data_IF_589158082293
#
_entry.id   IF_589158082293
#
_cell.length_a   1.000
_cell.length_b   1.000
_cell.length_c   1.000
_cell.angle_alpha   90.00
_cell.angle_beta   90.00
_cell.angle_gamma   90.00
#
_symmetry.space_group_name_H-M   'P 1'
#
loop_
_entity.id
_entity.type
_entity.pdbx_description
1 polymer ?
#
# COMPACT_ATOMS: atom_id res chain seq x y z
N UNK A 1 54.89 -26.37 -10.91
CA UNK A 1 55.63 -27.56 -10.94
C UNK A 1 55.71 -28.66 -9.45
N UNK A 2 55.65 -29.73 -9.64
CA UNK A 2 54.00 -30.71 -9.62
C UNK A 2 54.26 -32.08 -8.73
N UNK A 3 52.95 -32.09 -8.18
CA UNK A 3 52.71 -33.09 -7.32
C UNK A 3 51.04 -34.23 -7.78
N UNK A 4 51.15 -34.80 -8.47
CA UNK A 4 49.95 -35.55 -8.49
C UNK A 4 49.97 -36.66 -7.47
N UNK A 5 49.29 -37.02 -6.99
CA UNK A 5 49.07 -37.96 -6.01
C UNK A 5 47.33 -38.51 -6.21
N UNK A 6 47.55 -39.65 -7.09
CA UNK A 6 46.26 -40.62 -6.74
C UNK A 6 46.91 -42.07 -6.31
N UNK A 7 45.33 -42.58 -5.13
CA UNK A 7 45.60 -43.52 -4.76
C UNK A 7 43.74 -43.97 -5.00
N UNK A 8 43.90 -45.26 -5.89
CA UNK A 8 43.05 -45.87 -6.55
C UNK A 8 42.48 -46.87 -4.53
N UNK A 9 41.39 -47.11 -5.02
CA UNK A 9 40.72 -48.39 -4.49
C UNK A 9 41.24 -49.24 -3.05
N UNK A 10 40.27 -49.58 -2.28
CA UNK A 10 40.37 -50.82 -1.91
C UNK A 10 38.55 -51.03 -1.19
N UNK A 11 38.10 -52.17 -2.09
CA UNK A 11 37.09 -52.65 -1.60
C UNK A 11 36.95 -53.92 -0.45
N UNK A 12 36.51 -54.25 0.28
CA UNK A 12 35.93 -55.37 0.58
C UNK A 12 34.59 -55.45 1.98
N UNK A 13 33.80 -55.66 1.59
CA UNK A 13 32.90 -56.89 2.50
C UNK A 13 33.00 -56.19 4.27
N UNK A 14 32.15 -55.91 5.17
CA UNK A 14 31.70 -56.77 5.82
C UNK A 14 30.13 -56.42 5.84
N UNK A 15 29.63 -58.04 5.79
CA UNK A 15 28.39 -57.86 6.10
C UNK A 15 28.41 -58.84 7.52
N UNK A 16 27.84 -57.81 8.72
CA UNK A 16 26.67 -58.84 9.85
C UNK A 16 25.61 -57.48 10.32
N UNK A 17 24.92 -58.18 10.29
CA UNK A 17 23.41 -58.16 10.79
C UNK A 17 23.65 -57.29 12.45
N UNK A 18 22.77 -55.98 12.88
CA UNK A 18 22.13 -56.08 14.22
C UNK A 18 21.61 -55.59 14.12
N UNK A 19 20.26 -55.70 14.05
CA UNK A 19 18.79 -55.04 15.58
C UNK A 19 18.42 -54.01 15.08
N UNK A 20 17.29 -53.81 13.86
CA UNK A 20 16.58 -52.70 13.94
C UNK A 20 15.97 -52.26 15.40
N UNK A 21 16.60 -50.99 15.79
CA UNK A 21 15.92 -50.50 16.97
C UNK A 21 14.61 -49.93 16.34
N UNK A 22 13.42 -50.04 16.81
CA UNK A 22 12.16 -48.82 16.09
C UNK A 22 12.65 -47.81 16.99
N UNK A 23 12.59 -46.84 16.00
CA UNK A 23 12.64 -45.23 15.97
C UNK A 23 11.77 -44.85 17.51
N UNK A 24 12.07 -43.82 18.37
CA UNK A 24 10.86 -43.54 19.38
C UNK A 24 10.04 -42.71 18.45
N UNK A 25 8.70 -43.24 18.44
CA UNK A 25 7.56 -42.70 17.94
C UNK A 25 7.59 -40.96 18.59
N UNK A 26 8.07 -40.52 17.67
CA UNK A 26 7.69 -39.12 17.57
C UNK A 26 6.04 -38.68 17.98
N UNK A 27 5.94 -38.84 19.20
CA UNK A 27 4.54 -38.36 19.55
C UNK A 27 4.10 -37.66 18.52
N UNK A 28 2.73 -37.62 17.90
CA UNK A 28 2.07 -37.10 17.81
C UNK A 28 1.33 -35.56 18.19
N UNK A 29 2.56 -34.50 18.74
CA UNK A 29 1.91 -33.66 19.23
C UNK A 29 0.34 -33.55 19.16
N UNK A 30 -0.41 -33.70 19.50
CA UNK A 30 -1.94 -33.58 19.55
C UNK A 30 -2.40 -31.75 18.99
N UNK A 31 -2.21 -31.47 18.10
CA UNK A 31 -2.89 -30.28 18.12
C UNK A 31 -4.01 -29.65 19.14
N UNK A 32 -3.75 -28.85 19.81
CA UNK A 32 -4.53 -28.33 20.90
C UNK A 32 -5.69 -28.17 20.44
N UNK A 33 -7.02 -29.17 20.02
CA UNK A 33 -8.22 -28.92 19.74
C UNK A 33 -9.13 -27.84 20.32
N UNK A 34 -9.12 -26.92 19.72
CA UNK A 34 -10.06 -25.75 20.05
C UNK A 34 -10.76 -25.29 20.92
N UNK A 35 -9.24 -23.82 20.66
CA UNK A 35 -9.49 -22.24 21.11
C UNK A 35 -10.64 -21.78 19.89
N UNK A 36 -11.80 -21.92 19.83
CA UNK A 36 -12.66 -21.41 19.69
C UNK A 36 -12.36 -20.21 20.31
N UNK A 37 -12.08 -19.47 20.01
CA UNK A 37 -12.49 -18.01 19.97
C UNK A 37 -14.20 -17.36 20.39
N UNK A 38 -14.53 -17.87 21.59
CA UNK A 38 -15.64 -17.41 22.37
C UNK A 38 -15.77 -16.01 22.75
N UNK A 39 -16.79 -15.20 21.61
CA UNK A 39 -16.52 -13.69 21.66
C UNK A 39 -16.27 -13.37 20.05
N UNK A 40 -16.65 -13.69 19.44
CA UNK A 40 -16.66 -12.36 18.24
C UNK A 40 -17.65 -12.90 17.36
N UNK A 41 -18.61 -11.94 16.70
CA UNK A 41 -19.92 -11.48 16.68
C UNK A 41 -19.24 -11.82 14.85
N UNK A 42 -19.85 -12.72 13.97
CA UNK A 42 -19.06 -13.22 12.74
C UNK A 42 -19.58 -12.48 11.30
N UNK A 43 -20.74 -11.54 11.67
CA UNK A 43 -20.88 -10.38 11.28
C UNK A 43 -19.72 -9.21 11.13
N UNK A 44 -19.07 -9.07 12.11
CA UNK A 44 -18.10 -8.08 12.04
C UNK A 44 -16.87 -8.35 11.61
N UNK A 45 -16.48 -9.46 11.32
CA UNK A 45 -15.09 -10.11 10.42
C UNK A 45 -15.35 -9.87 9.82
N UNK A 46 -16.39 -10.26 9.12
CA UNK A 46 -17.36 -10.00 7.27
C UNK A 46 -17.24 -8.52 6.89
N UNK A 47 -18.04 -8.23 7.49
CA UNK A 47 -17.82 -6.60 7.05
C UNK A 47 -16.36 -5.96 7.23
N UNK A 48 -15.52 -5.74 7.88
CA UNK A 48 -13.76 -5.98 8.08
C UNK A 48 -13.51 -6.25 6.64
N UNK A 49 -13.32 -7.65 6.21
CA UNK A 49 -12.87 -7.86 5.26
C UNK A 49 -13.69 -7.60 3.87
N UNK A 50 -15.14 -7.08 3.78
CA UNK A 50 -15.41 -6.46 2.66
C UNK A 50 -15.10 -5.40 2.43
N UNK A 51 -15.11 -4.44 4.04
CA UNK A 51 -13.93 -3.07 3.47
C UNK A 51 -12.80 -3.33 3.56
N UNK A 52 -12.29 -4.00 3.48
CA UNK A 52 -10.82 -4.35 2.83
C UNK A 52 -10.20 -4.69 1.40
N UNK A 53 -11.70 -5.31 0.95
CA UNK A 53 -11.48 -5.56 -0.17
C UNK A 53 -11.86 -4.45 -0.93
N UNK A 54 -12.76 -3.62 -0.17
CA UNK A 54 -13.27 -2.82 -0.88
C UNK A 54 -12.09 -1.30 -1.08
N UNK A 55 -11.34 -0.90 0.28
CA UNK A 55 -10.17 -0.28 -0.04
C UNK A 55 -9.08 -0.69 -0.85
N UNK A 56 -8.28 -1.73 -0.88
CA UNK A 56 -7.93 -2.51 -2.38
C UNK A 56 -8.35 -2.28 -3.45
N UNK A 57 -9.46 -2.38 -3.76
CA UNK A 57 -10.37 -2.69 -5.19
C UNK A 57 -9.91 -1.04 -6.09
N UNK A 58 -10.66 0.39 -4.88
CA UNK A 58 -10.54 1.41 -4.95
C UNK A 58 -8.98 1.98 -5.21
N UNK A 59 -8.07 1.13 -4.05
CA UNK A 59 -6.68 1.92 -4.38
C UNK A 59 -6.07 1.62 -6.07
N UNK A 60 -6.54 0.37 -6.14
CA UNK A 60 -5.80 -0.22 -7.52
C UNK A 60 -6.56 0.93 -8.18
N UNK A 61 -7.66 0.82 -8.33
CA UNK A 61 -8.09 1.74 -9.48
C UNK A 61 -7.74 3.10 -9.58
N UNK A 62 -8.08 3.61 -8.40
CA UNK A 62 -7.26 5.10 -8.50
C UNK A 62 -5.35 4.99 -8.99
N UNK A 63 -4.89 3.83 -8.52
CA UNK A 63 -3.22 3.90 -9.12
C UNK A 63 -3.08 3.51 -10.85
N UNK A 64 -4.46 2.88 -11.42
CA UNK A 64 -4.69 2.88 -12.27
C UNK A 64 -4.66 4.17 -12.79
N UNK A 65 -5.46 4.89 -13.23
CA UNK A 65 -6.03 6.46 -12.86
C UNK A 65 -5.16 6.99 -12.95
N UNK A 66 -3.67 7.29 -11.88
CA UNK A 66 -2.29 7.71 -11.74
C UNK A 66 -1.72 7.57 -12.71
N UNK A 67 -1.27 5.84 -12.75
CA UNK A 67 -0.63 5.87 -14.23
C UNK A 67 -0.50 6.76 -15.34
N UNK A 68 -2.44 6.85 -15.99
CA UNK A 68 -3.29 7.31 -17.19
C UNK A 68 -2.16 8.69 -17.44
N UNK A 69 -2.48 9.56 -16.04
CA UNK A 69 -2.46 10.31 -15.90
C UNK A 69 -0.87 11.23 -15.96
N UNK A 70 -0.05 10.24 -15.45
CA UNK A 70 1.53 10.45 -15.82
C UNK A 70 2.05 9.62 -17.45
N UNK A 71 1.49 9.17 -17.70
CA UNK A 71 1.92 8.79 -19.12
C UNK A 71 0.95 9.83 -20.24
N UNK A 72 -0.31 10.54 -19.67
CA UNK A 72 -0.26 11.75 -20.29
C UNK A 72 0.50 13.10 -20.33
N UNK A 73 0.98 13.27 -18.78
CA UNK A 73 1.98 14.52 -18.76
C UNK A 73 3.06 13.79 -19.04
N UNK A 74 3.74 12.94 -19.32
CA UNK A 74 4.90 12.85 -19.69
C UNK A 74 5.00 13.10 -21.62
N UNK A 75 3.70 12.33 -22.04
CA UNK A 75 3.47 12.64 -23.40
C UNK A 75 2.97 14.38 -24.02
N UNK A 76 2.21 14.62 -23.25
CA UNK A 76 2.45 15.95 -23.23
C UNK A 76 3.68 17.31 -23.21
N UNK A 77 4.44 16.58 -22.01
CA UNK A 77 5.88 17.32 -21.82
C UNK A 77 6.69 17.06 -22.99
N UNK A 78 6.85 16.30 -23.96
CA UNK A 78 7.52 15.76 -24.52
C UNK A 78 7.19 16.34 -26.05
N UNK A 79 5.45 16.60 -26.20
CA UNK A 79 5.05 17.02 -27.40
C UNK A 79 5.24 18.58 -27.07
N UNK A 80 4.70 19.29 -26.43
CA UNK A 80 5.44 20.37 -26.24
C UNK A 80 7.22 20.75 -26.21
N UNK A 81 8.01 20.15 -26.03
CA UNK A 81 9.47 19.79 -26.51
C UNK A 81 9.69 19.49 -27.72
N UNK A 82 9.22 18.98 -28.40
CA UNK A 82 9.24 18.90 -29.97
C UNK A 82 8.39 20.11 -30.83
N UNK A 83 7.31 20.50 -30.42
CA UNK A 83 6.17 21.67 -31.03
C UNK A 83 7.49 22.56 -30.65
N UNK A 84 8.23 22.93 -29.53
CA UNK A 84 9.13 24.53 -28.63
C UNK A 84 10.45 24.29 -30.43
N UNK A 85 10.64 22.97 -30.65
CA UNK A 85 11.98 23.12 -31.60
C UNK A 85 11.80 23.34 -33.33
N UNK A 86 10.17 23.44 -33.38
CA UNK A 86 9.09 24.27 -34.59
C UNK A 86 9.22 25.62 -34.54
N UNK A 87 9.41 25.99 -33.23
CA UNK A 87 8.82 27.40 -32.89
C UNK A 87 7.34 27.78 -32.71
N UNK A 88 6.60 26.38 -32.81
CA UNK A 88 5.07 26.46 -32.49
C UNK A 88 5.32 26.18 -30.94
N UNK A 89 5.32 26.68 -29.63
CA UNK A 89 4.77 26.17 -28.14
C UNK A 89 3.43 25.91 -28.24
N UNK A 90 3.39 24.79 -27.29
CA UNK A 90 1.81 25.17 -26.33
C UNK A 90 1.91 25.65 -25.42
N UNK A 91 0.86 26.72 -25.72
CA UNK A 91 0.50 27.77 -24.39
C UNK A 91 0.24 26.67 -23.05
N UNK A 92 0.54 27.19 -21.82
CA UNK A 92 -0.04 26.53 -20.84
C UNK A 92 0.08 25.34 -20.65
N UNK A 93 1.43 24.46 -21.32
CA UNK A 93 1.53 23.21 -20.92
C UNK A 93 2.11 22.94 -19.58
N UNK A 94 2.68 23.75 -18.82
CA UNK A 94 3.04 23.80 -17.34
C UNK A 94 1.88 23.56 -16.51
N UNK A 95 0.88 24.67 -16.97
CA UNK A 95 0.12 24.31 -16.04
C UNK A 95 -1.04 23.08 -16.37
N UNK A 96 -1.15 22.48 -17.28
CA UNK A 96 -1.92 20.89 -17.45
C UNK A 96 -1.12 19.64 -16.91
N UNK A 97 -0.04 19.87 -16.89
CA UNK A 97 1.52 19.08 -16.47
C UNK A 97 1.35 19.43 -14.83
N UNK A 98 1.56 20.51 -14.25
CA UNK A 98 1.07 20.54 -12.79
C UNK A 98 -0.18 20.14 -12.13
N UNK A 99 -1.75 20.25 -13.20
CA UNK A 99 -2.79 19.15 -12.84
C UNK A 99 -2.71 18.03 -12.87
N UNK A 100 -1.93 17.58 -13.89
CA UNK A 100 -2.10 16.03 -13.92
C UNK A 100 -1.27 15.37 -12.53
N UNK A 101 -0.06 16.46 -12.18
CA UNK A 101 0.66 15.91 -11.50
C UNK A 101 0.09 16.02 -10.27
N UNK A 102 -0.60 16.80 -9.46
CA UNK A 102 -1.47 16.95 -8.46
C UNK A 102 -2.53 15.71 -8.69
N UNK A 103 -3.41 15.19 -9.16
CA UNK A 103 -4.41 14.21 -9.10
C UNK A 103 -3.46 13.14 -9.23
N UNK A 104 -2.19 12.90 -10.15
CA UNK A 104 -1.39 11.54 -9.62
C UNK A 104 -0.96 11.51 -8.52
N UNK A 105 -0.41 12.69 -7.66
CA UNK A 105 -0.02 12.48 -6.56
C UNK A 105 -0.93 11.89 -5.82
N UNK A 106 -2.18 12.48 -5.66
CA UNK A 106 -3.46 12.04 -4.88
C UNK A 106 -3.84 10.59 -5.09
N UNK A 107 -3.61 10.13 -6.08
CA UNK A 107 -4.62 8.68 -6.47
C UNK A 107 -3.84 7.67 -6.25
N UNK A 108 -2.02 7.75 -6.20
CA UNK A 108 -0.74 7.06 -6.06
C UNK A 108 -1.01 6.78 -4.22
N UNK A 109 -1.42 7.52 -3.46
CA UNK A 109 -0.98 7.83 -2.35
C UNK A 109 -1.97 6.38 -1.76
N UNK A 110 -3.28 5.79 -1.63
CA UNK A 110 -3.71 4.72 -1.19
C UNK A 110 -3.18 3.68 -1.57
N UNK A 111 -2.24 3.60 -2.93
CA UNK A 111 -1.77 2.53 -3.03
C UNK A 111 -0.60 2.07 -2.34
N UNK A 112 0.55 3.32 -2.34
CA UNK A 112 1.19 3.29 -1.57
C UNK A 112 1.66 3.38 0.29
N UNK A 113 0.46 3.59 0.91
CA UNK A 113 0.21 2.96 2.06
C UNK A 113 -0.30 1.42 2.30
N UNK A 114 -1.00 0.61 1.36
CA UNK A 114 -0.88 -0.56 1.14
C UNK A 114 0.56 -1.03 1.04
N UNK A 115 1.34 -0.78 0.28
CA UNK A 115 2.20 -1.36 -0.02
C UNK A 115 3.56 -1.07 1.09
N UNK A 116 3.62 0.29 1.70
CA UNK A 116 4.31 0.80 3.22
C UNK A 116 4.14 0.46 4.16
N UNK A 117 2.57 0.06 4.50
CA UNK A 117 2.16 0.43 6.04
C UNK A 117 2.71 -0.60 7.08
N UNK A 118 3.58 -1.58 6.86
CA UNK A 118 4.26 -2.58 7.87
C UNK A 118 5.70 -2.68 8.13
N UNK A 119 6.39 -1.86 7.07
CA UNK A 119 8.00 -1.65 7.09
C UNK A 119 8.58 -0.19 8.19
N UNK A 120 8.13 0.54 8.45
CA UNK A 120 8.25 1.83 9.02
C UNK A 120 8.46 1.45 10.64
N UNK A 121 7.01 0.47 10.67
CA UNK A 121 7.09 0.71 12.24
C UNK A 121 7.42 -0.24 13.49
N UNK A 122 7.96 -1.51 12.40
CA UNK A 122 8.90 -2.48 12.93
C UNK A 122 10.20 -2.03 13.11
N UNK A 123 11.07 -1.57 12.46
CA UNK A 123 12.65 -0.96 12.65
C UNK A 123 12.57 -0.22 14.25
N UNK A 124 11.34 0.94 14.51
CA UNK A 124 11.66 1.64 15.92
C UNK A 124 10.88 1.57 16.59
N UNK A 125 9.74 0.00 16.69
CA UNK A 125 9.12 -0.39 17.98
C UNK A 125 9.70 -1.55 18.21
N UNK A 126 11.03 -2.78 17.74
CA UNK A 126 10.92 -3.71 17.93
C UNK A 126 11.55 -3.36 19.26
N UNK A 127 12.12 -2.46 20.15
CA UNK A 127 11.98 -2.38 21.85
C UNK A 127 11.23 -1.76 22.44
N UNK A 128 10.02 -1.61 21.79
CA UNK A 128 8.76 -1.16 23.07
C UNK A 128 8.18 -2.36 23.72
N UNK A 129 7.57 -2.39 24.33
CA UNK A 129 5.94 -3.64 25.07
C UNK A 129 5.33 -3.43 23.86
N UNK A 130 4.78 -4.72 23.67
CA UNK A 130 3.42 -4.96 22.59
C UNK A 130 2.54 -4.16 22.79
N UNK A 131 2.40 -4.09 24.07
CA UNK A 131 1.04 -3.01 24.60
C UNK A 131 1.49 -1.51 23.75
N UNK A 132 2.27 -1.02 24.02
CA UNK A 132 2.72 0.11 23.62
C UNK A 132 2.91 0.52 22.21
N UNK A 133 3.24 -0.57 21.51
CA UNK A 133 3.58 -0.38 19.78
C UNK A 133 2.39 -0.05 19.12
N UNK A 134 1.05 -0.87 20.05
CA UNK A 134 -0.49 -1.21 19.20
C UNK A 134 -0.66 0.23 19.55
N UNK A 135 -0.62 0.76 20.92
CA UNK A 135 -1.13 2.25 20.68
C UNK A 135 -0.54 2.91 20.10
N UNK A 136 0.98 3.14 19.46
CA UNK A 136 1.39 3.95 18.68
C UNK A 136 0.92 3.70 17.14
N UNK A 137 0.82 2.37 16.84
CA UNK A 137 0.30 2.34 15.55
C UNK A 137 -1.04 2.87 15.62
N UNK A 138 -1.92 2.82 16.35
CA UNK A 138 -3.01 3.10 16.42
C UNK A 138 -2.95 4.32 16.18
N UNK A 139 -2.75 5.69 17.37
CA UNK A 139 -2.32 6.48 17.09
C UNK A 139 -1.90 7.10 15.78
N UNK A 140 -1.04 6.78 15.38
CA UNK A 140 -0.27 7.36 13.85
C UNK A 140 -1.51 7.05 12.86
N UNK A 141 -1.93 5.53 12.84
CA UNK A 141 -3.38 5.75 11.89
C UNK A 141 -4.13 6.83 11.87
N UNK A 142 -4.96 7.15 13.21
CA UNK A 142 -5.96 7.65 13.44
C UNK A 142 -5.64 9.67 12.84
N UNK A 143 -4.49 9.66 13.49
CA UNK A 143 -3.50 11.31 13.43
C UNK A 143 -3.68 11.39 11.89
N UNK A 144 -3.10 10.12 10.57
CA UNK A 144 -3.02 10.17 9.49
C UNK A 144 -4.69 10.35 8.63
N UNK A 145 -5.22 9.10 9.51
CA UNK A 145 -6.72 9.41 9.36
C UNK A 145 -7.53 10.93 9.38
N UNK A 146 -7.22 11.00 10.36
CA UNK A 146 -7.97 12.79 10.65
C UNK A 146 -7.20 13.98 9.44
N UNK A 147 -5.98 13.88 9.16
CA UNK A 147 -4.77 14.90 8.70
C UNK A 147 -5.79 14.84 6.81
N UNK A 148 -5.41 13.58 6.41
CA UNK A 148 -6.23 13.30 5.07
C UNK A 148 -8.21 13.46 4.93
N UNK A 149 -8.56 13.17 6.07
CA UNK A 149 -10.16 13.82 6.21
C UNK A 149 -10.18 15.19 6.00
N UNK A 150 -9.16 16.13 6.50
CA UNK A 150 -9.36 17.31 6.89
C UNK A 150 -9.03 17.62 5.29
N UNK A 151 -7.97 17.64 4.81
CA UNK A 151 -6.96 17.66 3.87
C UNK A 151 -7.94 18.08 2.56
N UNK A 152 -8.69 16.32 2.04
CA UNK A 152 -9.42 15.85 1.54
C UNK A 152 -10.78 16.94 1.39
N UNK A 153 -11.24 17.43 2.69
CA UNK A 153 -12.26 18.43 2.53
C UNK A 153 -12.34 19.55 2.62
N UNK A 154 -11.15 20.32 3.11
CA UNK A 154 -10.89 22.09 2.78
C UNK A 154 -10.43 21.82 1.36
N UNK A 155 -9.69 21.12 0.28
CA UNK A 155 -9.16 20.53 -1.14
C UNK A 155 -11.05 20.96 -1.51
N UNK A 156 -11.73 19.90 -0.95
CA UNK A 156 -13.30 20.02 -2.22
C UNK A 156 -13.79 21.30 -1.23
N UNK A 157 -13.96 21.97 -0.21
CA UNK A 157 -14.38 23.32 -0.39
C UNK A 157 -13.58 24.71 -1.07
N UNK A 158 -12.28 24.45 -1.27
CA UNK A 158 -11.93 25.18 -2.60
C UNK A 158 -12.57 25.14 -3.38
N UNK A 159 -12.13 23.83 -3.96
CA UNK A 159 -12.80 23.38 -5.38
C UNK A 159 -14.16 24.15 -5.05
N UNK A 160 -14.99 24.17 -4.18
CA UNK A 160 -16.43 24.55 -5.14
C UNK A 160 -16.60 26.13 -4.45
N UNK A 161 -15.50 26.99 -3.68
CA UNK A 161 -15.16 28.64 -3.69
C UNK A 161 -14.77 28.81 -5.27
N UNK A 162 -14.19 27.88 -6.25
CA UNK A 162 -13.84 27.95 -7.47
C UNK A 162 -14.90 28.49 -8.22
N UNK A 163 -15.76 27.24 -7.74
CA UNK A 163 -16.81 27.02 -9.24
C UNK A 163 -18.25 28.67 -8.79
N UNK A 164 -18.02 29.09 -7.68
CA UNK A 164 -18.46 30.07 -7.29
C UNK A 164 -17.99 31.63 -7.71
N UNK A 165 -16.49 31.21 -7.44
CA UNK A 165 -15.69 32.69 -7.81
C UNK A 165 -15.56 32.65 -9.63
N UNK A 166 -15.66 31.71 -10.47
CA UNK A 166 -15.42 31.35 -11.51
C UNK A 166 -14.08 31.63 -12.04
N UNK A 167 -13.01 31.51 -11.35
CA UNK A 167 -11.87 31.74 -11.40
C UNK A 167 -11.41 30.39 -12.85
N UNK A 168 -10.70 30.77 -13.47
CA UNK A 168 -9.94 30.20 -14.81
C UNK A 168 -8.66 30.16 -14.57
N UNK A 169 -8.21 29.37 -15.29
CA UNK A 169 -6.48 29.05 -15.09
C UNK A 169 -5.88 30.64 -16.20
N UNK A 170 -4.37 30.52 -15.83
CA UNK A 170 -4.44 32.29 -16.17
C UNK A 170 -3.92 32.23 -17.47
N UNK A 171 -3.55 30.90 -18.43
CA UNK A 171 -2.93 30.90 -19.26
C UNK A 171 -3.80 30.25 -20.57
N UNK A 172 -4.55 29.07 -20.03
CA UNK A 172 -5.56 28.32 -20.57
C UNK A 172 -6.91 28.80 -20.88
N UNK A 173 -7.20 29.66 -19.94
CA UNK A 173 -8.55 29.88 -18.99
C UNK A 173 -9.56 28.88 -18.76
N UNK A 174 -9.10 27.68 -18.62
CA UNK A 174 -9.74 26.39 -18.53
C UNK A 174 -9.84 26.25 -17.35
N UNK A 175 -11.01 26.22 -17.08
CA UNK A 175 -11.90 25.65 -15.37
C UNK A 175 -11.36 24.44 -14.94
N UNK A 176 -10.35 24.95 -13.44
CA UNK A 176 -9.65 23.96 -13.03
C UNK A 176 -10.03 23.20 -12.15
N UNK A 177 -11.07 23.61 -11.50
CA UNK A 177 -11.81 23.10 -10.28
C UNK A 177 -12.64 21.14 -10.26
N UNK A 178 -12.59 20.87 -11.45
CA UNK A 178 -12.33 19.00 -11.85
C UNK A 178 -10.70 18.29 -11.20
N UNK A 179 -10.24 19.03 -11.47
CA UNK A 179 -8.77 18.46 -11.16
C UNK A 179 -8.52 18.67 -9.85
N UNK A 180 -9.27 19.53 -9.11
CA UNK A 180 -9.24 19.83 -7.53
C UNK A 180 -9.94 19.15 -6.81
N UNK A 181 -11.23 18.81 -7.55
CA UNK A 181 -12.31 17.40 -6.71
C UNK A 181 -11.53 16.07 -6.98
N UNK A 182 -10.96 16.25 -8.06
CA UNK A 182 -9.84 14.82 -8.00
C UNK A 182 -9.06 14.44 -7.36
N UNK A 183 -8.33 15.61 -6.82
CA UNK A 183 -7.22 15.71 -5.91
C UNK A 183 -8.26 15.49 -4.45
N UNK A 184 -9.13 16.03 -3.91
CA UNK A 184 -9.54 15.89 -3.03
C UNK A 184 -10.05 14.21 -2.96
N UNK A 185 -11.05 14.33 -3.89
CA UNK A 185 -11.00 12.40 -3.86
C UNK A 185 -9.98 11.46 -3.91
N UNK A 186 -8.95 11.73 -3.99
CA UNK A 186 -7.71 11.12 -3.82
C UNK A 186 -7.31 10.92 -2.60
N UNK A 187 -7.42 12.20 -1.59
CA UNK A 187 -7.25 12.48 -0.72
C UNK A 187 -8.43 11.60 0.94
N UNK A 188 -9.54 11.92 0.16
CA UNK A 188 -10.44 11.25 0.82
C UNK A 188 -10.62 9.83 0.64
N UNK A 189 -9.63 8.78 -0.53
CA UNK A 189 -10.00 7.54 -0.75
C UNK A 189 -8.85 7.20 0.22
N UNK A 190 -7.83 8.11 0.15
CA UNK A 190 -6.41 7.57 1.54
C UNK A 190 -7.04 7.66 2.55
N UNK A 191 -7.36 8.71 2.86
CA UNK A 191 -8.32 8.59 4.63
C UNK A 191 -9.25 7.50 4.70
N UNK A 192 -10.08 7.33 4.01
CA UNK A 192 -10.57 5.86 3.56
C UNK A 192 -10.05 4.65 4.07
N UNK A 193 -9.15 3.85 3.66
CA UNK A 193 -7.59 3.04 3.14
C UNK A 193 -6.76 3.07 4.85
N UNK A 194 -6.64 4.44 5.31
CA UNK A 194 -5.92 4.72 6.29
C UNK A 194 -7.25 4.06 7.72
N UNK A 195 -8.23 4.42 7.69
CA UNK A 195 -9.39 3.87 8.34
C UNK A 195 -9.81 2.31 8.46
N UNK A 196 -10.06 2.10 7.09
CA UNK A 196 -9.95 0.61 7.16
C UNK A 196 -8.63 -0.08 7.81
N UNK A 197 -7.54 0.21 7.86
CA UNK A 197 -6.16 -0.26 8.48
C UNK A 197 -6.45 0.04 10.10
N UNK A 198 -6.66 1.38 10.75
CA UNK A 198 -7.43 1.72 11.73
C UNK A 198 -8.47 0.99 12.59
N UNK A 199 -9.01 0.58 11.78
CA UNK A 199 -10.42 -0.87 12.14
C UNK A 199 -9.72 -2.01 12.56
N UNK A 200 -9.10 -2.63 12.03
CA UNK A 200 -8.03 -3.50 11.68
C UNK A 200 -6.73 -3.84 12.73
N UNK A 201 -6.26 -2.81 13.47
CA UNK A 201 -5.61 -2.39 14.14
C UNK A 201 -6.09 -2.89 15.95
N UNK A 202 -7.33 -2.08 16.02
CA UNK A 202 -8.07 -2.87 17.51
C UNK A 202 -8.67 -4.00 17.91
N UNK A 203 -8.41 -4.61 18.75
CA UNK A 203 -8.35 -5.40 19.73
C UNK A 203 -9.81 -6.56 19.18
N UNK A 204 -9.34 -7.52 18.48
CA UNK A 204 -10.32 -8.48 17.75
C UNK A 204 -10.25 -8.95 16.15
N UNK A 205 -10.04 -7.69 15.48
CA UNK A 205 -9.30 -8.12 14.53
C UNK A 205 -8.57 -9.14 13.77
N UNK A 206 -8.63 -9.93 12.95
CA UNK A 206 -7.16 -11.12 12.61
C UNK A 206 -6.10 -10.44 12.68
N UNK A 207 -5.49 -10.41 13.13
CA UNK A 207 -4.20 -10.16 12.74
C UNK A 207 -3.47 -10.65 11.25
N UNK A 208 -2.43 -9.99 10.37
CA UNK A 208 -2.12 -9.99 9.30
C UNK A 208 -1.66 -11.59 8.84
N UNK A 209 -1.91 -12.35 8.01
CA UNK A 209 -1.60 -13.48 7.74
C UNK A 209 -0.45 -13.36 7.55
N UNK A 210 1.06 -13.56 7.69
CA UNK A 210 2.23 -14.18 6.97
C UNK A 210 1.78 -14.53 5.56
N UNK A 211 1.54 -13.47 4.46
CA UNK A 211 1.97 -14.72 3.52
C UNK A 211 3.62 -14.31 2.88
N UNK A 212 3.60 -15.95 2.80
CA UNK A 212 5.02 -16.76 3.37
C UNK A 212 5.96 -16.14 1.49
#
# INVERSE_FOLDING_TARGET
>A
LPGQGTCTADASRDRTGMHGSPLPNRGRVAAPSGARPLFGIPTMHTLIHRLDALAERLARFLAILAGIFLVSAMLLACANMLLRAVHVPIQGTVELVGFFGAVLTAFSLGLAQRRRGHIFVGLLTTKLPPALQRASDALQLLASCAFFTLAGVETARWGLDLIHSGELSQTLRLAYHPFVFAAALGCLAMAFVLFVDFLKTLPGAPGPTPEG
#
